data_IF_373155414466
#
_entry.id   IF_373155414466
#
_cell.length_a   1.000
_cell.length_b   1.000
_cell.length_c   1.000
_cell.angle_alpha   90.00
_cell.angle_beta   90.00
_cell.angle_gamma   90.00
#
_symmetry.space_group_name_H-M   'P 1'
#
loop_
_entity.id
_entity.type
_entity.pdbx_description
1 polymer ?
#
# COMPACT_ATOMS: atom_id res chain seq x y z
N UNK A 1 -3.13 -15.82 17.26
CA UNK A 1 -3.74 -16.29 18.37
C UNK A 1 -5.21 -15.15 18.46
N UNK A 2 -6.26 -16.34 18.59
CA UNK A 2 -8.02 -15.77 18.84
C UNK A 2 -7.92 -15.06 20.18
N UNK A 3 -8.53 -14.09 20.50
CA UNK A 3 -9.03 -13.11 22.00
C UNK A 3 -10.55 -13.42 21.75
N UNK A 4 -11.02 -12.88 22.88
CA UNK A 4 -12.73 -12.81 23.25
C UNK A 4 -12.59 -11.14 23.53
N UNK A 5 -13.40 -10.38 22.45
CA UNK A 5 -14.03 -9.19 23.09
C UNK A 5 -15.37 -8.81 23.22
N UNK A 6 -15.95 -8.04 24.31
CA UNK A 6 -17.76 -7.96 24.72
C UNK A 6 -18.09 -6.84 23.81
N UNK A 7 -19.28 -6.54 23.73
CA UNK A 7 -20.05 -5.60 23.00
C UNK A 7 -19.52 -5.53 21.69
N UNK A 8 -19.36 -6.02 21.04
CA UNK A 8 -18.69 -6.01 19.58
C UNK A 8 -19.33 -6.75 18.44
N UNK A 9 -20.14 -6.81 17.32
CA UNK A 9 -20.72 -7.74 16.55
C UNK A 9 -19.80 -7.97 15.20
N UNK A 10 -20.31 -9.23 14.90
CA UNK A 10 -19.19 -10.30 14.16
C UNK A 10 -19.66 -9.09 12.72
N UNK A 11 -20.11 -8.20 12.72
CA UNK A 11 -20.86 -7.33 11.43
C UNK A 11 -20.16 -6.37 11.72
N UNK A 12 -19.42 -5.78 12.50
CA UNK A 12 -18.88 -4.75 12.78
C UNK A 12 -17.49 -4.71 12.29
N UNK A 13 -16.89 -5.92 12.62
CA UNK A 13 -15.41 -5.92 11.85
C UNK A 13 -15.59 -7.08 11.26
N UNK A 14 -13.95 -7.50 10.23
CA UNK A 14 -13.82 -8.09 8.95
C UNK A 14 -12.19 -8.24 9.06
N UNK A 15 -11.90 -9.41 8.16
CA UNK A 15 -10.19 -9.60 7.56
C UNK A 15 -9.69 -8.17 6.92
N UNK A 16 -8.85 -7.83 7.67
CA UNK A 16 -7.97 -7.10 7.15
C UNK A 16 -8.05 -5.64 8.05
N UNK A 17 -9.23 -5.51 8.96
CA UNK A 17 -9.12 -4.60 10.28
C UNK A 17 -7.73 -4.93 11.19
N UNK A 18 -7.52 -4.27 11.93
CA UNK A 18 -6.41 -4.12 13.10
C UNK A 18 -7.19 -3.67 14.04
N UNK A 19 -6.06 -4.63 14.74
CA UNK A 19 -6.48 -4.44 16.27
C UNK A 19 -5.12 -3.74 16.95
N UNK A 20 -5.41 -3.03 17.76
CA UNK A 20 -4.34 -2.05 18.87
C UNK A 20 -4.86 -1.46 20.31
N UNK A 21 -3.71 -1.33 21.77
CA UNK A 21 -4.35 -0.78 22.40
C UNK A 21 -4.81 0.82 22.47
N UNK A 22 -6.10 1.44 22.89
CA UNK A 22 -6.53 2.42 22.66
C UNK A 22 -5.44 3.39 23.55
N UNK A 23 -5.02 3.02 23.89
CA UNK A 23 -3.95 3.73 25.41
C UNK A 23 -2.48 4.35 24.70
N UNK A 24 -2.44 3.47 23.80
CA UNK A 24 -0.65 3.33 22.71
C UNK A 24 -0.69 3.03 21.59
N UNK A 25 -0.62 4.32 20.92
CA UNK A 25 -0.93 4.83 19.87
C UNK A 25 -2.23 3.79 18.63
N UNK A 26 -3.28 4.02 18.98
CA UNK A 26 -3.93 3.06 18.33
C UNK A 26 -4.17 3.11 16.56
N UNK A 27 -4.26 2.07 16.14
CA UNK A 27 -4.68 1.63 14.23
C UNK A 27 -5.40 2.85 14.23
N UNK A 28 -5.21 3.67 12.95
CA UNK A 28 -6.21 4.76 12.15
C UNK A 28 -5.67 3.95 10.81
N UNK A 29 -7.14 4.40 10.03
CA UNK A 29 -7.22 4.36 8.68
C UNK A 29 -6.28 5.05 7.71
N UNK A 30 -6.23 4.94 6.83
CA UNK A 30 -5.35 5.36 5.85
C UNK A 30 -5.89 5.97 4.30
N UNK A 31 -6.13 7.15 4.63
CA UNK A 31 -6.82 7.60 3.21
C UNK A 31 -6.04 7.25 2.29
N UNK A 32 -4.64 7.80 2.25
CA UNK A 32 -3.75 7.60 0.99
C UNK A 32 -2.36 7.06 1.95
N UNK A 33 -1.36 6.80 1.17
CA UNK A 33 0.07 6.47 1.82
C UNK A 33 1.09 6.47 0.48
N UNK A 34 2.37 7.21 0.47
CA UNK A 34 3.38 7.17 0.02
C UNK A 34 4.00 5.81 0.16
N UNK A 35 4.49 5.19 -0.90
CA UNK A 35 5.20 3.64 -0.47
C UNK A 35 6.32 3.59 -1.53
N UNK A 36 7.64 3.25 -1.34
CA UNK A 36 8.56 3.16 -2.51
C UNK A 36 8.09 1.38 -3.16
N UNK A 37 8.12 1.43 -4.63
CA UNK A 37 7.74 0.16 -5.34
C UNK A 37 8.26 -0.45 -6.17
N UNK A 38 8.61 -1.37 -6.06
CA UNK A 38 9.64 -2.10 -7.36
C UNK A 38 8.39 -2.96 -8.21
N UNK A 39 8.84 -2.50 -9.24
CA UNK A 39 7.80 -3.11 -10.60
C UNK A 39 8.47 -4.54 -10.89
N UNK A 40 8.18 -5.51 -10.53
CA UNK A 40 8.37 -6.87 -11.02
C UNK A 40 7.94 -7.18 -12.88
N UNK A 41 8.21 -8.69 -12.59
CA UNK A 41 7.77 -8.79 -14.59
C UNK A 41 6.38 -8.72 -14.50
N UNK A 42 6.52 -7.35 -15.27
CA UNK A 42 4.67 -7.64 -15.44
C UNK A 42 4.91 -6.72 -16.57
N UNK A 43 3.94 -7.20 -18.48
CA UNK A 43 4.53 -7.01 -19.27
C UNK A 43 4.28 -5.87 -19.68
N UNK A 44 3.26 -4.69 -19.16
CA UNK A 44 3.12 -3.60 -19.72
C UNK A 44 3.86 -2.48 -18.65
N UNK A 45 3.29 -1.15 -18.58
CA UNK A 45 3.77 -0.18 -17.97
C UNK A 45 2.95 -0.38 -16.92
N UNK A 46 3.36 0.88 -15.86
CA UNK A 46 2.06 1.50 -14.99
C UNK A 46 2.09 2.89 -15.02
N UNK A 47 1.23 3.59 -14.84
CA UNK A 47 1.07 5.29 -14.91
C UNK A 47 0.08 5.22 -14.07
N UNK A 48 -0.06 7.01 -13.54
CA UNK A 48 -1.44 7.28 -12.41
C UNK A 48 -2.20 6.90 -12.72
N UNK A 49 -3.21 6.79 -12.14
CA UNK A 49 -4.13 5.95 -12.19
C UNK A 49 -4.45 4.31 -12.21
N UNK A 50 -3.38 3.94 -12.31
CA UNK A 50 -3.17 2.30 -12.26
C UNK A 50 -3.99 1.89 -10.93
N UNK A 51 -4.83 0.86 -10.89
CA UNK A 51 -5.60 0.10 -9.80
C UNK A 51 -5.01 -1.09 -9.54
N UNK A 52 -4.20 -1.67 -8.80
CA UNK A 52 -3.95 -3.56 -8.40
C UNK A 52 -5.03 -3.54 -7.46
N UNK A 53 -4.80 -4.76 -7.35
CA UNK A 53 -5.40 -4.91 -5.60
C UNK A 53 -4.04 -5.10 -5.22
N UNK A 54 -3.87 -4.86 -3.81
CA UNK A 54 -2.79 -4.67 -2.51
C UNK A 54 -2.97 -5.46 -1.71
N UNK A 55 -2.04 -6.57 -1.38
CA UNK A 55 -2.03 -7.73 -0.40
C UNK A 55 -1.35 -6.63 0.80
N UNK A 56 -1.57 -6.95 1.85
CA UNK A 56 -1.09 -6.22 3.11
C UNK A 56 -1.27 -6.79 4.38
N UNK A 57 -0.73 -7.10 5.26
CA UNK A 57 -0.74 -8.39 5.91
C UNK A 57 -1.57 -8.91 5.86
N UNK A 58 -3.47 -8.55 6.47
CA UNK A 58 -4.28 -9.80 6.33
C UNK A 58 -5.29 -9.22 5.27
N UNK A 59 -4.95 -7.58 5.29
CA UNK A 59 -6.08 -6.67 4.21
C UNK A 59 -6.02 -7.09 2.68
N UNK A 60 -7.03 -7.31 1.58
CA UNK A 60 -7.05 -7.23 0.22
C UNK A 60 -7.69 -6.12 -0.13
N UNK A 61 -7.21 -4.65 -0.84
CA UNK A 61 -8.04 -4.13 -0.85
C UNK A 61 -7.20 -3.40 -2.25
N UNK A 62 -8.38 -2.56 -3.32
CA UNK A 62 -7.76 -2.06 -4.52
C UNK A 62 -7.48 -0.74 -4.11
N UNK A 63 -6.35 -0.76 -4.49
CA UNK A 63 -5.30 1.20 -4.40
C UNK A 63 -5.19 1.41 -5.53
N UNK A 64 -5.43 2.69 -5.86
CA UNK A 64 -4.92 3.40 -7.03
C UNK A 64 -3.58 4.22 -7.01
N UNK A 65 -3.06 3.93 -7.84
CA UNK A 65 -1.51 4.80 -7.71
C UNK A 65 -1.61 6.28 -8.51
N UNK A 66 -2.35 6.56 -7.46
CA UNK A 66 -2.81 7.98 -7.20
C UNK A 66 -1.94 8.94 -7.91
N UNK A 67 -0.77 8.97 -7.92
CA UNK A 67 0.22 9.65 -8.48
C UNK A 67 2.07 8.93 -8.34
N UNK A 68 2.74 8.97 -9.38
CA UNK A 68 4.23 8.17 -9.61
C UNK A 68 4.74 10.19 -8.89
N UNK A 69 5.51 9.37 -7.99
CA UNK A 69 5.92 10.64 -6.97
C UNK A 69 7.54 11.18 -7.78
N UNK A 70 8.36 10.23 -7.56
CA UNK A 70 9.78 9.76 -8.03
C UNK A 70 10.07 8.84 -9.07
N UNK A 71 10.67 8.33 -9.69
CA UNK A 71 11.49 7.23 -9.70
C UNK A 71 13.00 7.10 -9.18
N UNK A 72 13.30 6.36 -8.55
CA UNK A 72 14.36 5.96 -8.05
C UNK A 72 15.48 4.68 -8.15
N UNK A 73 16.62 4.86 -8.37
CA UNK A 73 17.55 4.19 -8.14
C UNK A 73 17.42 2.96 -7.32
N UNK A 74 17.46 1.86 -7.51
CA UNK A 74 16.89 0.54 -6.83
C UNK A 74 17.72 -0.05 -5.72
N UNK A 75 19.03 0.36 -5.87
CA UNK A 75 20.22 -0.14 -4.64
C UNK A 75 20.41 1.51 -4.32
N UNK A 76 20.43 2.38 -4.64
CA UNK A 76 21.14 3.59 -4.03
C UNK A 76 19.82 4.35 -2.82
N UNK A 77 18.73 4.54 -3.66
CA UNK A 77 17.73 5.05 -3.57
C UNK A 77 17.62 6.75 -4.12
N UNK A 78 18.69 6.99 -5.11
CA UNK A 78 18.56 7.74 -4.96
C UNK A 78 17.31 8.44 -6.36
N UNK A 79 16.99 9.84 -6.31
CA UNK A 79 16.25 10.16 -7.19
C UNK A 79 16.73 10.58 -8.84
N UNK A 80 16.38 9.40 -9.69
CA UNK A 80 16.25 9.84 -11.24
C UNK A 80 15.67 10.84 -11.94
N UNK A 81 14.64 10.22 -11.37
CA UNK A 81 13.50 11.48 -12.30
C UNK A 81 12.32 11.83 -11.20
N UNK A 82 11.73 12.69 -11.38
CA UNK A 82 10.66 13.25 -10.80
C UNK A 82 9.57 13.31 -11.41
N UNK A 83 8.33 12.91 -10.92
CA UNK A 83 6.66 12.79 -11.63
C UNK A 83 7.10 12.11 -12.76
N UNK A 84 7.67 11.10 -12.89
CA UNK A 84 7.48 10.26 -13.82
C UNK A 84 5.94 10.16 -14.54
N UNK A 85 5.84 9.93 -15.66
CA UNK A 85 4.48 9.71 -16.73
C UNK A 85 4.46 8.21 -16.56
N UNK A 86 5.26 7.03 -16.42
CA UNK A 86 4.88 5.46 -16.08
C UNK A 86 6.27 5.06 -15.56
N UNK A 87 6.35 4.05 -14.99
CA UNK A 87 7.16 2.82 -14.65
C UNK A 87 7.02 1.59 -15.58
N UNK A 88 8.40 0.81 -15.21
CA UNK A 88 8.40 -0.29 -16.42
C UNK A 88 9.12 -1.50 -15.52
N UNK A 89 9.06 -2.47 -16.12
CA UNK A 89 9.37 -3.66 -15.03
C UNK A 89 10.94 -3.36 -14.47
N UNK A 90 11.50 -4.01 -13.64
CA UNK A 90 12.87 -2.96 -12.97
C UNK A 90 12.97 -2.27 -12.55
N UNK A 91 12.10 -1.31 -13.12
CA UNK A 91 12.07 0.34 -11.64
C UNK A 91 12.34 0.37 -10.77
N UNK A 92 12.06 1.26 -10.25
CA UNK A 92 12.11 1.54 -8.57
C UNK A 92 11.50 2.92 -8.27
N UNK A 93 10.39 3.46 -7.48
CA UNK A 93 9.91 4.40 -7.55
C UNK A 93 9.02 5.04 -6.33
#
# INVERSE_FOLDING_TARGET
VGFNVKNVSVKEIRRGNVAGDSKNDPPKGAESFNAQVILMNHPGQVGNGYAPVLDCHTAHIACKFAELLEKIDRRTGKSTETSPKFIKSGDAA
#
